data_IF_078119749371
#
_entry.id   IF_078119749371
#
_cell.length_a   1.000
_cell.length_b   1.000
_cell.length_c   1.000
_cell.angle_alpha   90.00
_cell.angle_beta   90.00
_cell.angle_gamma   90.00
#
_symmetry.space_group_name_H-M   'P 1'
#
loop_
_entity.id
_entity.type
_entity.pdbx_description
1 polymer ?
#
# COMPACT_ATOMS: atom_id res chain seq x y z
N UNK A 1 -37.51 60.11 -42.24
CA UNK A 1 -37.50 59.89 -40.78
C UNK A 1 -37.05 58.36 -40.23
N UNK A 2 -35.96 57.44 -41.31
CA UNK A 2 -35.87 56.19 -40.52
C UNK A 2 -34.84 55.44 -40.30
N UNK A 3 -33.38 56.77 -41.26
CA UNK A 3 -32.11 56.40 -41.52
C UNK A 3 -31.63 56.31 -40.36
N UNK A 4 -31.89 57.68 -39.18
CA UNK A 4 -31.29 58.06 -37.89
C UNK A 4 -31.55 56.31 -37.10
N UNK A 5 -32.80 56.04 -36.85
CA UNK A 5 -32.85 54.89 -36.11
C UNK A 5 -32.55 53.48 -36.13
N UNK A 6 -31.93 53.40 -37.55
CA UNK A 6 -31.08 51.89 -37.77
C UNK A 6 -29.88 51.68 -36.77
N UNK A 7 -29.13 53.22 -37.40
CA UNK A 7 -27.88 53.66 -37.17
C UNK A 7 -27.53 53.53 -35.99
N UNK A 8 -28.98 54.37 -35.02
CA UNK A 8 -28.64 54.51 -33.62
C UNK A 8 -28.43 52.53 -33.12
N UNK A 9 -29.92 52.12 -33.50
CA UNK A 9 -29.46 50.48 -32.95
C UNK A 9 -28.37 50.04 -33.51
N UNK A 10 -27.49 49.88 -34.76
CA UNK A 10 -26.81 49.28 -34.80
C UNK A 10 -25.11 49.59 -33.55
N UNK A 11 -24.94 50.41 -33.68
CA UNK A 11 -24.36 51.36 -32.43
C UNK A 11 -24.91 50.81 -31.05
N UNK A 12 -25.68 50.80 -30.47
CA UNK A 12 -26.37 50.29 -29.45
C UNK A 12 -26.15 48.82 -28.81
N UNK A 13 -26.91 47.92 -29.77
CA UNK A 13 -26.48 46.72 -30.57
C UNK A 13 -24.89 46.59 -29.81
N UNK A 14 -24.10 46.92 -30.69
CA UNK A 14 -22.01 46.71 -30.98
C UNK A 14 -21.67 47.08 -29.83
N UNK A 15 -22.19 48.10 -28.83
CA UNK A 15 -21.81 48.79 -27.27
C UNK A 15 -22.31 47.72 -26.86
N UNK A 16 -23.51 46.72 -26.50
CA UNK A 16 -23.94 46.17 -25.94
C UNK A 16 -23.15 44.41 -25.88
N UNK A 17 -23.03 44.21 -27.14
CA UNK A 17 -22.19 43.00 -27.45
C UNK A 17 -20.71 43.30 -26.69
N UNK A 18 -19.90 44.31 -27.39
CA UNK A 18 -18.31 44.60 -26.25
C UNK A 18 -19.15 44.71 -24.68
N UNK A 19 -19.54 44.88 -24.23
CA UNK A 19 -19.72 45.28 -22.51
C UNK A 19 -19.98 43.55 -22.60
N UNK A 20 -20.60 42.71 -23.12
CA UNK A 20 -21.23 41.48 -22.41
C UNK A 20 -20.08 40.52 -22.68
N UNK A 21 -19.17 41.39 -23.37
CA UNK A 21 -17.91 40.68 -23.85
C UNK A 21 -16.70 41.05 -22.46
N UNK A 22 -16.80 42.34 -22.15
CA UNK A 22 -15.58 42.27 -20.95
C UNK A 22 -16.42 41.97 -19.66
N UNK A 23 -17.56 42.18 -19.82
CA UNK A 23 -17.92 41.15 -18.29
C UNK A 23 -17.77 40.07 -18.46
N UNK A 24 -18.01 39.13 -19.20
CA UNK A 24 -17.84 37.34 -19.52
C UNK A 24 -16.30 37.44 -19.28
N UNK A 25 -15.52 38.44 -19.86
CA UNK A 25 -13.73 38.25 -19.30
C UNK A 25 -13.28 38.15 -17.90
N UNK A 26 -14.39 39.21 -17.15
CA UNK A 26 -13.87 39.66 -15.74
C UNK A 26 -14.42 38.88 -14.92
N UNK A 27 -15.75 38.18 -15.50
CA UNK A 27 -15.85 36.95 -14.33
C UNK A 27 -15.19 35.52 -14.64
N UNK A 28 -14.38 35.38 -15.79
CA UNK A 28 -13.52 34.29 -15.83
C UNK A 28 -12.21 34.46 -15.32
N UNK A 29 -11.74 35.65 -15.02
CA UNK A 29 -10.32 35.76 -14.23
C UNK A 29 -10.10 35.62 -12.33
N UNK A 30 -11.97 36.14 -12.09
CA UNK A 30 -11.77 35.61 -10.44
C UNK A 30 -11.09 34.43 -9.80
N UNK A 31 -11.74 33.65 -10.29
CA UNK A 31 -11.12 32.28 -10.57
C UNK A 31 -9.68 32.03 -10.07
N UNK A 32 -8.62 32.85 -10.75
CA UNK A 32 -7.27 32.91 -11.05
C UNK A 32 -6.52 33.33 -9.80
N UNK A 33 -7.15 34.23 -8.91
CA UNK A 33 -6.45 34.67 -7.64
C UNK A 33 -6.52 33.85 -6.43
N UNK A 34 -7.44 32.59 -6.67
CA UNK A 34 -7.68 32.41 -5.15
C UNK A 34 -6.34 31.55 -4.18
N UNK A 35 -6.12 31.82 -3.44
CA UNK A 35 -5.17 31.04 -2.60
C UNK A 35 -5.34 29.81 -2.07
N UNK A 36 -4.75 28.75 -2.77
CA UNK A 36 -5.43 27.31 -2.25
C UNK A 36 -5.25 27.32 -0.63
N UNK A 37 -6.15 26.51 -0.05
CA UNK A 37 -5.89 26.26 1.26
C UNK A 37 -5.59 25.26 1.76
N UNK A 38 -4.41 25.03 1.76
CA UNK A 38 -3.94 24.26 2.13
C UNK A 38 -3.99 23.28 3.54
N UNK A 39 -5.20 22.26 3.92
CA UNK A 39 -5.37 21.76 5.00
C UNK A 39 -4.36 20.77 5.17
N UNK A 40 -3.55 20.45 5.77
CA UNK A 40 -2.47 19.14 6.07
C UNK A 40 -3.52 18.95 7.31
N UNK A 41 -3.95 17.36 7.27
CA UNK A 41 -4.14 16.45 7.52
C UNK A 41 -3.37 15.76 8.28
N UNK A 42 -3.06 14.87 9.51
CA UNK A 42 -2.33 14.01 9.81
C UNK A 42 -2.85 13.03 9.73
N UNK A 43 -2.67 12.43 8.55
CA UNK A 43 -2.92 10.76 8.38
C UNK A 43 -1.96 9.51 8.84
N UNK A 44 -2.76 8.75 9.70
CA UNK A 44 -1.84 7.62 10.11
C UNK A 44 -1.76 6.84 9.33
N UNK A 45 -0.57 6.76 8.63
CA UNK A 45 0.15 5.65 7.68
C UNK A 45 0.45 4.19 8.16
N UNK A 46 -0.05 3.44 8.31
CA UNK A 46 0.94 2.48 9.01
C UNK A 46 1.81 2.12 7.61
N UNK A 47 3.37 1.56 8.46
CA UNK A 47 4.38 1.36 8.45
C UNK A 47 4.24 -0.03 8.58
N UNK A 48 4.93 -0.81 7.30
CA UNK A 48 5.09 -2.25 7.20
C UNK A 48 6.77 -2.30 8.32
N UNK A 49 6.39 -3.02 8.99
CA UNK A 49 7.68 -3.39 10.04
C UNK A 49 7.61 -4.43 9.65
N UNK A 50 9.37 -5.14 9.66
CA UNK A 50 9.37 -6.62 9.02
C UNK A 50 9.96 -7.42 10.33
N UNK A 51 8.57 -8.24 10.32
CA UNK A 51 8.43 -9.31 11.28
C UNK A 51 9.75 -9.98 11.74
N UNK A 52 10.12 -10.60 13.22
CA UNK A 52 11.44 -10.98 13.51
C UNK A 52 10.69 -12.41 13.68
N UNK A 53 11.51 -13.30 13.72
CA UNK A 53 11.21 -14.95 13.99
C UNK A 53 12.43 -15.30 14.30
N UNK A 54 11.84 -15.79 15.60
CA UNK A 54 13.02 -16.54 16.68
C UNK A 54 12.96 -17.89 16.07
N UNK A 55 14.32 -18.41 16.07
CA UNK A 55 14.29 -20.04 15.61
C UNK A 55 13.63 -20.60 17.02
N UNK A 56 12.78 -21.37 17.25
CA UNK A 56 12.43 -22.48 18.30
C UNK A 56 13.80 -23.21 18.90
N UNK A 57 13.43 -23.21 20.05
CA UNK A 57 14.11 -24.00 20.71
C UNK A 57 14.11 -25.77 20.49
N UNK A 58 13.27 -26.19 20.03
CA UNK A 58 13.56 -27.19 19.20
C UNK A 58 14.00 -27.50 18.21
N UNK A 59 14.16 -26.47 17.53
CA UNK A 59 15.33 -26.71 16.24
C UNK A 59 16.64 -27.15 16.72
N UNK A 60 16.77 -27.80 16.83
CA UNK A 60 18.56 -28.44 17.04
C UNK A 60 19.31 -27.83 15.77
N UNK A 61 20.89 -27.47 16.03
CA UNK A 61 21.77 -27.03 14.90
C UNK A 61 22.53 -28.66 14.55
N UNK A 62 22.70 -29.25 15.50
CA UNK A 62 22.83 -30.86 14.91
C UNK A 62 22.24 -32.11 15.42
N UNK A 63 21.98 -33.05 14.61
CA UNK A 63 20.75 -33.50 14.77
C UNK A 63 21.18 -34.90 15.19
N UNK A 64 20.44 -36.34 15.59
CA UNK A 64 21.39 -37.82 15.77
C UNK A 64 22.12 -37.96 15.31
N UNK A 65 21.86 -37.95 13.92
CA UNK A 65 22.39 -38.41 12.66
C UNK A 65 23.91 -37.50 12.11
N UNK A 66 24.07 -36.65 12.64
CA UNK A 66 25.33 -36.25 12.76
C UNK A 66 26.57 -36.66 14.03
N UNK A 67 25.99 -37.26 14.54
CA UNK A 67 26.99 -38.16 15.65
C UNK A 67 27.37 -39.25 15.30
N UNK A 68 26.76 -40.23 14.51
CA UNK A 68 26.89 -41.56 13.61
C UNK A 68 28.05 -41.30 12.65
N UNK A 69 28.47 -42.61 12.35
CA UNK A 69 29.66 -42.70 11.26
C UNK A 69 29.27 -43.70 11.13
N UNK A 70 29.73 -44.01 9.71
CA UNK A 70 29.33 -44.75 8.50
C UNK A 70 30.01 -46.49 8.89
N UNK A 71 30.78 -46.06 9.58
CA UNK A 71 31.24 -47.26 10.49
C UNK A 71 30.61 -48.19 11.47
N UNK A 72 29.52 -47.19 11.80
CA UNK A 72 28.98 -47.69 12.97
C UNK A 72 27.59 -49.18 12.27
N UNK A 73 27.05 -49.67 13.45
CA UNK A 73 26.41 -50.93 13.79
C UNK A 73 25.20 -50.45 12.92
N UNK A 74 24.52 -51.38 11.81
CA UNK A 74 23.28 -50.90 11.18
C UNK A 74 21.90 -50.18 12.32
N UNK A 75 22.17 -51.16 13.38
CA UNK A 75 20.99 -50.61 14.24
C UNK A 75 21.45 -49.30 15.25
N UNK A 76 22.50 -48.72 15.55
CA UNK A 76 22.83 -47.56 15.46
C UNK A 76 22.21 -46.33 15.00
N UNK A 77 22.44 -46.91 13.47
CA UNK A 77 22.62 -45.85 12.31
C UNK A 77 20.83 -45.97 12.00
N UNK A 78 20.23 -46.73 12.17
CA UNK A 78 18.74 -46.64 11.87
C UNK A 78 17.95 -46.17 13.57
N UNK A 79 18.94 -46.12 14.78
CA UNK A 79 17.97 -45.06 15.62
C UNK A 79 18.26 -43.97 15.22
N UNK A 80 19.27 -43.31 15.28
CA UNK A 80 19.49 -42.43 14.37
C UNK A 80 18.87 -41.49 14.04
N UNK A 81 18.55 -42.19 12.85
CA UNK A 81 17.71 -41.39 11.51
C UNK A 81 16.29 -41.94 11.99
N UNK A 82 15.57 -42.51 12.84
CA UNK A 82 14.23 -42.39 13.28
C UNK A 82 14.30 -40.81 14.48
N UNK A 83 15.53 -40.99 15.32
CA UNK A 83 15.53 -39.78 16.53
C UNK A 83 15.64 -38.60 14.89
N UNK A 84 16.33 -38.51 14.42
CA UNK A 84 15.99 -37.16 13.06
C UNK A 84 14.80 -36.76 12.83
N UNK A 85 14.12 -37.93 12.24
CA UNK A 85 12.97 -37.64 11.65
C UNK A 85 11.64 -36.97 12.66
N UNK A 86 11.95 -37.37 14.05
CA UNK A 86 11.11 -37.40 15.33
C UNK A 86 11.74 -35.28 15.82
N UNK A 87 12.61 -35.02 15.72
CA UNK A 87 13.74 -34.08 15.84
C UNK A 87 13.23 -33.35 14.56
N UNK A 88 12.97 -33.42 13.37
CA UNK A 88 12.64 -32.30 12.22
C UNK A 88 11.26 -31.96 12.45
N UNK A 89 10.44 -32.93 12.70
CA UNK A 89 9.45 -32.98 12.56
C UNK A 89 8.75 -31.79 13.88
N UNK A 90 9.37 -31.84 15.17
CA UNK A 90 9.34 -31.24 16.26
C UNK A 90 9.33 -29.76 15.76
N UNK A 91 10.68 -29.41 15.09
CA UNK A 91 11.15 -28.24 14.84
C UNK A 91 10.00 -27.59 13.33
N UNK A 92 9.91 -28.84 12.60
CA UNK A 92 9.11 -28.02 11.16
C UNK A 92 7.85 -27.69 12.13
N UNK A 93 6.89 -28.20 12.85
CA UNK A 93 5.65 -27.75 13.31
C UNK A 93 5.90 -26.47 14.10
N UNK A 94 6.85 -26.05 14.78
CA UNK A 94 6.87 -24.70 15.60
C UNK A 94 7.14 -23.90 14.48
N UNK A 95 8.12 -23.83 13.78
CA UNK A 95 9.12 -23.00 12.89
C UNK A 95 7.11 -22.75 11.87
N UNK A 96 7.26 -23.83 11.63
CA UNK A 96 5.58 -23.18 10.22
C UNK A 96 4.82 -22.18 11.53
N UNK A 97 4.57 -22.75 12.50
CA UNK A 97 3.55 -21.51 13.03
C UNK A 97 3.88 -20.37 13.35
N UNK A 98 5.61 -20.33 14.26
CA UNK A 98 5.96 -18.68 14.10
C UNK A 98 5.83 -18.21 12.58
N UNK A 99 6.14 -18.53 11.25
CA UNK A 99 5.88 -18.23 10.36
C UNK A 99 4.53 -17.60 9.81
N UNK A 100 3.44 -18.59 10.55
CA UNK A 100 2.23 -18.44 9.89
C UNK A 100 1.69 -17.18 10.87
N UNK A 101 2.11 -17.05 12.39
CA UNK A 101 1.58 -15.55 13.24
C UNK A 101 2.26 -14.66 12.39
N UNK A 102 3.83 -14.73 12.01
CA UNK A 102 4.17 -13.69 11.20
C UNK A 102 3.71 -13.01 9.89
N UNK A 103 3.01 -13.46 9.18
CA UNK A 103 2.24 -13.72 8.07
C UNK A 103 0.69 -12.89 8.25
N UNK A 104 0.15 -13.38 9.24
CA UNK A 104 -1.29 -12.78 9.39
C UNK A 104 -1.14 -11.50 10.24
N UNK A 105 0.04 -10.91 10.93
CA UNK A 105 0.61 -9.82 11.31
C UNK A 105 0.75 -8.50 9.97
N UNK A 106 0.95 -8.70 8.87
CA UNK A 106 0.68 -8.10 7.88
C UNK A 106 0.06 -6.56 7.37
N UNK A 107 -0.09 -5.64 7.76
CA UNK A 107 -1.27 -4.52 7.98
C UNK A 107 -1.03 -4.66 6.46
N UNK A 108 -2.58 -4.62 6.26
CA UNK A 108 -3.57 -5.51 4.91
C UNK A 108 -3.29 -3.74 3.98
N UNK A 109 -2.19 -3.45 3.16
CA UNK A 109 -1.86 -2.64 2.32
C UNK A 109 -3.11 -2.66 1.01
N UNK A 110 -4.22 -3.43 1.24
CA UNK A 110 -4.91 -3.73 0.00
C UNK A 110 -6.51 -3.76 0.56
N UNK A 111 -6.45 -2.11 1.06
CA UNK A 111 -8.47 -1.75 0.75
C UNK A 111 -8.11 -0.86 0.77
N UNK A 112 -7.74 -0.27 -0.18
CA UNK A 112 -8.08 1.37 -0.96
C UNK A 112 -8.72 1.12 -2.29
N UNK A 113 -9.44 0.35 -2.66
CA UNK A 113 -10.48 1.09 -4.05
C UNK A 113 -11.63 0.57 -3.79
N UNK A 114 -12.47 1.22 -3.26
CA UNK A 114 -14.22 1.52 -3.58
C UNK A 114 -14.26 2.21 -2.50
N UNK A 115 -14.70 3.69 -2.95
CA UNK A 115 -15.33 5.10 -2.14
C UNK A 115 -15.24 6.08 -2.67
N UNK A 116 -16.17 6.52 -3.83
CA UNK A 116 -16.92 7.50 -4.14
C UNK A 116 -16.82 7.23 -5.42
#
# INVERSE_FOLDING_TARGET
MYRKDVIRRHIVNDMYRKSVFLYMLTLALTGCASKPIIQTRVIEKPIPVPCHVEIPEECKEAYSVDRVSPADNALTINRALRAEIEERAACEVKLRAAVKGCNQSKPSVLNEKSGS
#
